data_IF_529060363776
#
_entry.id   IF_529060363776
#
_cell.length_a   1.000
_cell.length_b   1.000
_cell.length_c   1.000
_cell.angle_alpha   90.00
_cell.angle_beta   90.00
_cell.angle_gamma   90.00
#
_symmetry.space_group_name_H-M   'P 1'
#
loop_
_entity.id
_entity.type
_entity.pdbx_description
1 polymer ?
#
# COMPACT_ATOMS: atom_id res chain seq x y z
N UNK A 1 -23.60 -32.59 -6.57
CA UNK A 1 -22.86 -31.20 -6.42
C UNK A 1 -21.82 -31.27 -6.79
N UNK A 2 -21.00 -30.72 -7.77
CA UNK A 2 -19.69 -30.32 -8.10
C UNK A 2 -19.00 -30.01 -6.90
N UNK A 3 -17.83 -30.45 -6.56
CA UNK A 3 -17.58 -30.06 -5.74
C UNK A 3 -16.46 -28.66 -6.08
N UNK A 4 -16.24 -27.84 -7.24
CA UNK A 4 -15.88 -26.95 -7.62
C UNK A 4 -16.19 -25.78 -6.97
N UNK A 5 -15.73 -24.91 -6.51
CA UNK A 5 -16.30 -23.53 -6.13
C UNK A 5 -16.69 -22.45 -6.81
N UNK A 6 -17.53 -21.84 -6.80
CA UNK A 6 -17.65 -20.48 -7.38
C UNK A 6 -17.03 -19.78 -8.03
N UNK A 7 -16.16 -19.44 -8.86
CA UNK A 7 -14.98 -18.57 -8.76
C UNK A 7 -15.50 -16.73 -9.10
N UNK A 8 -17.08 -16.90 -8.95
CA UNK A 8 -17.62 -15.48 -9.33
C UNK A 8 -18.39 -15.53 -8.14
N UNK A 9 -17.97 -15.70 -6.85
CA UNK A 9 -18.87 -15.58 -5.68
C UNK A 9 -19.89 -14.24 -5.52
N UNK A 10 -19.62 -12.88 -6.39
CA UNK A 10 -19.79 -11.70 -6.15
C UNK A 10 -20.59 -10.93 -7.50
N UNK A 11 -19.34 -11.05 -8.52
CA UNK A 11 -19.12 -10.30 -9.68
C UNK A 11 -20.79 -10.71 -10.56
N UNK A 12 -21.06 -11.46 -10.53
CA UNK A 12 -22.65 -12.07 -11.08
C UNK A 12 -23.64 -11.10 -10.98
N UNK A 13 -23.64 -10.53 -9.78
CA UNK A 13 -24.20 -9.19 -9.64
C UNK A 13 -24.27 -7.49 -10.74
N UNK A 14 -23.11 -7.68 -11.33
CA UNK A 14 -22.83 -6.82 -12.39
C UNK A 14 -22.73 -7.78 -13.84
N UNK A 15 -22.42 -8.59 -13.86
CA UNK A 15 -21.92 -9.37 -15.06
C UNK A 15 -23.37 -10.05 -15.90
N UNK A 16 -24.05 -10.69 -14.81
CA UNK A 16 -24.85 -11.84 -15.25
C UNK A 16 -26.62 -11.24 -15.30
N UNK A 17 -27.06 -11.63 -16.66
CA UNK A 17 -28.21 -11.49 -16.59
C UNK A 17 -29.09 -10.19 -17.40
N UNK A 18 -30.19 -10.22 -17.98
CA UNK A 18 -30.38 -9.00 -18.29
C UNK A 18 -30.36 -7.58 -17.74
N UNK A 19 -31.06 -7.20 -16.20
CA UNK A 19 -30.47 -6.69 -15.80
C UNK A 19 -29.30 -5.59 -15.27
N UNK A 20 -28.09 -6.19 -16.00
CA UNK A 20 -26.50 -6.47 -15.79
C UNK A 20 -26.40 -5.99 -17.47
N UNK A 21 -26.93 -5.23 -18.48
CA UNK A 21 -26.64 -4.55 -19.31
C UNK A 21 -25.92 -3.62 -19.34
N UNK A 22 -26.48 -2.27 -18.07
CA UNK A 22 -25.78 -0.71 -17.97
C UNK A 22 -24.73 -1.44 -17.19
N UNK A 23 -24.05 -2.20 -16.53
CA UNK A 23 -23.08 -2.41 -15.69
C UNK A 23 -21.83 -3.52 -16.76
N UNK A 24 -22.46 -3.83 -17.33
CA UNK A 24 -21.42 -4.34 -18.54
C UNK A 24 -20.78 -3.76 -19.59
N UNK A 25 -21.89 -2.11 -19.91
CA UNK A 25 -21.73 -1.45 -20.87
C UNK A 25 -20.64 -0.68 -19.83
N UNK A 26 -20.62 -0.30 -18.55
CA UNK A 26 -19.38 0.39 -17.72
C UNK A 26 -18.07 -0.48 -18.21
N UNK A 27 -18.18 -1.35 -17.56
CA UNK A 27 -17.29 -3.00 -17.75
C UNK A 27 -16.56 -2.64 -18.94
N UNK A 28 -17.05 -2.54 -19.61
CA UNK A 28 -16.37 -2.46 -21.34
C UNK A 28 -15.90 -1.27 -21.26
N UNK A 29 -16.19 -0.11 -21.15
CA UNK A 29 -15.40 1.42 -20.92
C UNK A 29 -13.81 1.04 -20.33
N UNK A 30 -14.06 0.39 -19.25
CA UNK A 30 -12.61 -0.04 -18.52
C UNK A 30 -11.70 -1.02 -19.40
N UNK A 31 -12.73 -1.93 -20.27
CA UNK A 31 -11.65 -2.64 -21.22
C UNK A 31 -12.47 -4.39 -21.31
N UNK A 32 -13.53 -4.67 -20.75
CA UNK A 32 -13.59 -6.03 -20.64
C UNK A 32 -14.41 -6.27 -22.07
N UNK A 33 -13.93 -7.31 -22.53
CA UNK A 33 -14.45 -8.07 -23.43
C UNK A 33 -15.62 -9.21 -22.87
N UNK A 34 -16.58 -9.55 -23.94
CA UNK A 34 -17.57 -10.57 -24.00
C UNK A 34 -16.66 -12.01 -22.97
N UNK A 35 -15.87 -12.33 -23.03
CA UNK A 35 -15.02 -13.53 -22.53
C UNK A 35 -14.86 -13.09 -20.95
N UNK A 36 -14.53 -12.08 -20.85
CA UNK A 36 -14.06 -11.41 -19.56
C UNK A 36 -14.81 -11.39 -18.40
N UNK A 37 -16.30 -11.72 -18.67
CA UNK A 37 -17.92 -11.46 -17.86
C UNK A 37 -17.81 -12.75 -17.30
N UNK A 38 -17.00 -13.79 -17.66
CA UNK A 38 -16.98 -15.39 -16.97
C UNK A 38 -16.18 -15.17 -16.28
N UNK A 39 -14.97 -14.15 -15.97
CA UNK A 39 -13.66 -14.30 -15.22
C UNK A 39 -14.33 -13.82 -13.97
N UNK A 40 -13.63 -14.45 -12.73
CA UNK A 40 -13.27 -13.43 -11.43
C UNK A 40 -12.91 -12.36 -11.75
N UNK A 41 -13.69 -11.16 -10.93
CA UNK A 41 -12.77 -9.69 -10.76
C UNK A 41 -12.42 -9.73 -9.76
N UNK A 42 -10.90 -9.41 -9.80
CA UNK A 42 -10.04 -9.05 -8.78
C UNK A 42 -9.74 -7.67 -8.37
N UNK A 43 -10.12 -7.27 -7.10
CA UNK A 43 -9.83 -6.07 -7.11
C UNK A 43 -7.89 -5.97 -6.52
N UNK A 44 -7.23 -4.69 -7.01
CA UNK A 44 -5.82 -4.33 -6.75
C UNK A 44 -6.05 -3.23 -6.10
N UNK A 45 -6.09 -3.61 -4.94
CA UNK A 45 -6.11 -2.08 -4.03
C UNK A 45 -4.55 -1.46 -3.61
N UNK A 46 -4.15 -0.41 -4.03
CA UNK A 46 -2.60 0.35 -3.77
C UNK A 46 -3.39 1.31 -2.86
N UNK A 47 -2.14 1.51 -1.79
CA UNK A 47 -2.36 2.41 -0.97
C UNK A 47 -0.33 3.27 -1.54
N UNK A 48 -0.39 3.64 -2.73
CA UNK A 48 0.73 3.70 -3.79
C UNK A 48 0.54 5.57 -3.65
N UNK A 49 1.52 6.09 -3.47
CA UNK A 49 1.51 7.74 -2.96
C UNK A 49 3.26 8.38 -3.08
N UNK A 50 3.22 9.59 -3.46
CA UNK A 50 4.61 10.09 -3.32
C UNK A 50 4.86 11.12 -1.78
N UNK A 51 4.23 10.55 -1.59
CA UNK A 51 3.95 11.68 0.36
C UNK A 51 4.79 10.92 1.00
N UNK A 52 5.83 9.57 0.47
CA UNK A 52 6.62 8.96 1.02
C UNK A 52 7.44 7.75 0.88
N UNK A 53 8.53 8.07 1.08
CA UNK A 53 9.56 6.56 0.51
C UNK A 53 8.67 5.37 0.57
N UNK A 54 7.87 5.31 1.14
CA UNK A 54 7.68 3.55 2.14
C UNK A 54 6.30 3.18 1.16
N UNK A 55 5.76 4.09 -0.08
CA UNK A 55 4.55 4.14 -1.16
C UNK A 55 4.90 4.10 -2.15
N UNK A 56 6.19 4.24 -3.05
CA UNK A 56 6.47 4.39 -4.26
C UNK A 56 6.85 3.19 -5.16
N UNK A 57 7.43 1.74 -4.39
CA UNK A 57 7.15 0.74 -4.80
C UNK A 57 6.21 0.23 -5.67
N UNK A 58 4.76 0.93 -5.00
CA UNK A 58 3.57 -0.12 -5.25
C UNK A 58 3.03 0.47 -6.74
N UNK A 59 3.27 1.14 -6.97
CA UNK A 59 2.52 1.42 -8.56
C UNK A 59 3.36 0.53 -9.40
N UNK A 60 4.81 0.30 -9.12
CA UNK A 60 5.13 -0.89 -10.06
C UNK A 60 4.64 -2.59 -9.37
N UNK A 61 4.36 -2.80 -8.12
CA UNK A 61 4.19 -4.05 -7.76
C UNK A 61 2.52 -4.12 -8.35
N UNK A 62 1.58 -3.08 -7.86
CA UNK A 62 0.65 -3.09 -8.33
C UNK A 62 0.10 -3.57 -9.78
N UNK A 63 0.94 -3.12 -11.00
CA UNK A 63 1.09 -3.28 -12.40
C UNK A 63 1.38 -4.92 -12.65
N UNK A 64 2.32 -5.43 -11.91
CA UNK A 64 2.69 -6.75 -11.22
C UNK A 64 1.41 -7.69 -10.80
N UNK A 65 1.37 -7.12 -9.99
CA UNK A 65 0.20 -7.97 -9.39
C UNK A 65 -1.10 -8.40 -10.43
N UNK A 66 -1.96 -7.09 -11.22
CA UNK A 66 -2.52 -7.22 -12.82
C UNK A 66 -1.86 -8.28 -13.88
N UNK A 67 -0.45 -8.23 -14.03
CA UNK A 67 0.00 -9.63 -14.72
C UNK A 67 -0.40 -10.62 -14.37
N UNK A 68 -0.39 -10.78 -12.92
CA UNK A 68 -0.33 -12.16 -12.47
C UNK A 68 -1.84 -12.62 -12.54
N UNK A 69 -2.74 -11.80 -12.09
CA UNK A 69 -4.57 -11.94 -12.48
C UNK A 69 -4.80 -12.25 -13.50
N UNK A 70 -4.12 -11.45 -14.78
CA UNK A 70 -4.66 -12.22 -15.93
C UNK A 70 -3.80 -13.15 -16.41
N UNK A 71 -2.93 -13.66 -15.90
CA UNK A 71 -1.90 -14.70 -16.18
C UNK A 71 -2.59 -16.75 -15.77
N UNK A 72 -3.41 -15.92 -14.64
CA UNK A 72 -3.93 -16.41 -14.09
C UNK A 72 -5.57 -16.96 -14.45
N UNK A 73 -5.87 -16.27 -15.57
CA UNK A 73 -7.47 -16.12 -16.13
C UNK A 73 -8.62 -15.36 -15.49
N UNK A 74 -8.38 -14.48 -14.24
CA UNK A 74 -8.99 -13.24 -13.70
C UNK A 74 -8.59 -12.18 -14.32
N UNK A 75 -9.80 -11.40 -14.29
CA UNK A 75 -9.70 -9.36 -14.62
C UNK A 75 -9.50 -8.61 -13.36
N UNK A 76 -8.40 -8.16 -13.47
CA UNK A 76 -8.14 -7.01 -12.52
C UNK A 76 -8.36 -5.94 -12.40
N UNK A 77 -9.00 -5.45 -11.63
CA UNK A 77 -9.67 -3.84 -11.33
C UNK A 77 -8.64 -3.15 -10.30
N UNK A 78 -7.95 -2.34 -10.44
CA UNK A 78 -6.73 -1.45 -10.01
C UNK A 78 -7.59 -0.19 -9.83
N UNK A 79 -7.58 0.32 -7.96
CA UNK A 79 -8.12 1.54 -7.13
C UNK A 79 -7.20 1.71 -6.21
N UNK A 80 -7.28 3.10 -6.00
CA UNK A 80 -6.29 4.07 -4.56
C UNK A 80 -6.77 3.88 -3.19
N UNK A 81 -6.59 4.13 -2.40
CA UNK A 81 -6.57 4.24 -0.61
C UNK A 81 -5.60 5.15 -0.74
N UNK A 82 -5.52 5.89 0.66
CA UNK A 82 -4.70 6.84 1.31
C UNK A 82 -3.51 6.10 1.93
N UNK A 83 -3.21 6.78 2.36
CA UNK A 83 -1.65 6.66 3.31
C UNK A 83 -0.99 7.48 3.82
N UNK A 84 -0.53 7.67 5.12
CA UNK A 84 0.10 8.72 5.37
C UNK A 84 1.38 8.33 6.18
N UNK A 85 2.38 9.50 5.72
CA UNK A 85 3.60 9.16 6.54
C UNK A 85 4.11 9.02 8.02
N UNK A 86 3.94 7.92 8.86
CA UNK A 86 4.27 7.96 10.30
C UNK A 86 5.78 8.63 10.73
N UNK A 87 6.61 8.39 9.57
CA UNK A 87 7.79 9.44 9.96
C UNK A 87 7.93 10.48 10.04
N UNK A 88 7.38 11.24 8.48
CA UNK A 88 6.96 12.84 8.31
C UNK A 88 6.49 13.24 9.86
N UNK A 89 5.20 12.35 10.17
CA UNK A 89 3.86 13.19 10.76
C UNK A 89 4.67 13.15 12.19
N UNK A 90 5.70 13.07 12.36
CA UNK A 90 6.46 12.94 13.91
C UNK A 90 6.86 14.47 14.18
N UNK A 91 6.30 14.72 15.51
CA UNK A 91 7.11 16.18 16.52
C UNK A 91 5.84 17.09 15.83
N UNK A 92 4.85 17.15 15.53
CA UNK A 92 3.87 18.23 15.08
C UNK A 92 2.51 17.53 15.16
N UNK A 93 1.38 18.30 14.68
CA UNK A 93 -0.30 18.04 14.67
C UNK A 93 -0.95 16.95 13.65
N UNK A 94 -0.17 17.01 12.79
CA UNK A 94 -0.36 15.37 11.91
C UNK A 94 -0.05 14.27 12.72
N UNK A 95 0.86 14.20 13.52
CA UNK A 95 0.69 12.86 14.59
C UNK A 95 -0.88 12.48 14.49
N UNK A 96 -1.82 13.42 15.26
CA UNK A 96 -2.79 12.73 15.44
C UNK A 96 -4.44 12.06 14.15
N UNK A 97 -3.01 12.40 13.20
CA UNK A 97 -3.91 11.45 12.13
C UNK A 97 -3.35 10.55 11.54
N UNK A 98 -2.29 10.07 12.06
CA UNK A 98 -1.80 8.55 11.92
C UNK A 98 -2.69 7.22 12.03
N UNK A 99 -3.00 7.15 13.21
CA UNK A 99 -3.58 5.74 13.43
C UNK A 99 -5.16 5.81 13.11
N UNK A 100 -5.62 7.02 12.79
CA UNK A 100 -6.95 6.74 12.35
C UNK A 100 -7.13 6.94 10.86
N UNK A 101 -5.89 6.83 10.29
CA UNK A 101 -5.84 6.14 8.46
C UNK A 101 -5.54 4.89 8.36
N UNK A 102 -5.59 3.93 9.39
CA UNK A 102 -5.72 2.53 9.51
C UNK A 102 -7.90 2.32 9.12
N UNK A 103 -8.15 2.82 9.70
CA UNK A 103 -9.70 3.18 9.44
C UNK A 103 -10.18 3.21 8.32
N UNK A 104 -9.89 4.90 7.96
CA UNK A 104 -9.97 5.01 6.86
C UNK A 104 -9.67 4.42 5.92
N UNK A 105 -8.78 3.48 5.53
CA UNK A 105 -8.08 2.97 4.57
C UNK A 105 -8.69 1.13 4.74
N UNK A 106 -9.48 0.98 6.22
CA UNK A 106 -10.17 -0.63 6.23
C UNK A 106 -11.65 -0.16 5.26
N UNK A 107 -12.41 0.94 5.58
CA UNK A 107 -13.47 1.08 5.23
C UNK A 107 -13.52 1.73 3.80
N UNK A 108 -12.44 2.32 3.27
CA UNK A 108 -11.99 2.89 1.85
C UNK A 108 -11.89 1.21 1.10
N UNK A 109 -11.60 0.29 1.31
CA UNK A 109 -11.60 -1.12 0.70
C UNK A 109 -12.48 -1.74 1.15
N UNK A 110 -13.13 -1.65 2.02
CA UNK A 110 -14.69 -2.17 1.96
C UNK A 110 -15.99 -1.84 1.12
N UNK A 111 -15.44 -0.49 0.98
CA UNK A 111 -16.68 0.44 0.30
C UNK A 111 -16.73 0.20 -0.99
N UNK A 112 -14.93 -0.38 -2.11
CA UNK A 112 -15.26 0.12 -3.65
C UNK A 112 -15.73 -2.30 -3.24
N UNK A 113 -14.88 -2.75 -2.47
CA UNK A 113 -14.84 -4.09 -3.02
C UNK A 113 -16.41 -4.68 -2.85
N UNK A 114 -17.25 -3.69 -1.63
CA UNK A 114 -19.05 -4.20 -1.88
C UNK A 114 -19.66 -3.35 -2.98
N UNK A 115 -19.11 -2.17 -3.32
CA UNK A 115 -20.07 -1.49 -4.40
C UNK A 115 -19.80 -2.28 -5.71
N UNK A 116 -18.77 -2.46 -5.83
CA UNK A 116 -17.95 -3.15 -7.30
C UNK A 116 -18.64 -4.61 -7.20
N UNK A 117 -18.95 -5.45 -5.85
CA UNK A 117 -18.79 -6.48 -6.22
C UNK A 117 -17.86 -7.64 -6.93
N UNK A 118 -16.45 -7.04 -6.29
CA UNK A 118 -15.41 -8.04 -6.85
C UNK A 118 -15.47 -9.30 -6.03
N UNK A 119 -14.75 -9.95 -6.43
CA UNK A 119 -14.58 -11.70 -5.91
C UNK A 119 -13.85 -12.07 -5.28
N UNK A 120 -12.39 -11.37 -5.36
CA UNK A 120 -11.47 -11.55 -4.83
C UNK A 120 -10.30 -10.20 -4.37
N UNK A 121 -9.19 -9.89 -3.58
CA UNK A 121 -8.87 -8.99 -3.75
C UNK A 121 -6.92 -9.19 -3.35
N UNK A 122 -6.13 -8.56 -4.32
CA UNK A 122 -4.81 -8.09 -3.84
C UNK A 122 -4.82 -6.63 -3.02
N UNK A 123 -4.29 -6.75 -1.85
CA UNK A 123 -3.91 -5.51 -1.06
C UNK A 123 -2.69 -5.30 -1.34
N UNK A 124 -2.28 -4.24 -1.50
CA UNK A 124 -0.70 -3.50 -1.48
C UNK A 124 -0.82 -2.56 -0.78
N UNK A 125 0.19 -2.69 0.62
CA UNK A 125 0.84 -1.78 1.34
C UNK A 125 1.89 -1.43 1.84
N UNK A 126 2.48 0.22 2.17
CA UNK A 126 3.77 -0.38 2.36
C UNK A 126 4.16 0.79 4.14
N UNK A 127 3.41 1.83 4.65
CA UNK A 127 4.04 2.60 5.33
C UNK A 127 2.63 2.07 6.91
N UNK A 128 3.56 1.77 7.84
CA UNK A 128 2.77 1.51 9.11
C UNK A 128 1.35 1.12 8.79
N UNK A 129 0.65 2.11 9.31
CA UNK A 129 -1.10 2.08 9.27
C UNK A 129 -1.77 1.34 8.15
N UNK A 130 -1.41 1.25 6.90
CA UNK A 130 -1.46 1.33 5.98
C UNK A 130 -1.93 -0.72 5.59
N UNK A 131 -0.45 -0.97 6.56
CA UNK A 131 -0.40 -2.35 6.38
C UNK A 131 -1.82 -3.20 7.35
N UNK A 132 -2.11 -2.67 8.23
CA UNK A 132 -3.01 -3.67 9.31
C UNK A 132 -4.34 -2.89 8.81
N UNK A 133 -4.77 -1.57 8.04
CA UNK A 133 -5.52 -1.08 7.08
C UNK A 133 -6.37 -2.12 6.03
N UNK A 134 -5.31 -2.77 5.78
CA UNK A 134 -5.62 -3.44 4.58
C UNK A 134 -6.33 -5.08 4.89
N UNK A 135 -5.14 -5.36 6.07
CA UNK A 135 -5.55 -6.40 6.68
C UNK A 135 -6.92 -7.10 7.31
N UNK A 136 -7.66 -5.58 7.87
CA UNK A 136 -8.81 -5.11 8.04
C UNK A 136 -9.36 -5.51 7.16
N UNK A 137 -9.61 -4.75 6.51
CA UNK A 137 -10.74 -4.53 5.51
C UNK A 137 -10.76 -6.41 4.88
N UNK A 138 -9.28 -7.19 4.97
CA UNK A 138 -9.58 -8.48 3.93
C UNK A 138 -10.75 -9.65 5.22
N UNK A 139 -9.95 -9.21 6.34
CA UNK A 139 -10.58 -9.75 7.51
C UNK A 139 -12.59 -9.55 7.55
N UNK A 140 -12.89 -8.40 7.17
CA UNK A 140 -14.04 -7.71 7.67
C UNK A 140 -14.73 -8.02 5.61
N UNK A 141 -14.28 -8.34 5.22
CA UNK A 141 -14.70 -9.10 3.82
C UNK A 141 -15.25 -10.26 3.69
N UNK A 142 -14.09 -11.52 4.24
CA UNK A 142 -14.04 -12.97 4.33
C UNK A 142 -14.49 -13.02 2.72
N UNK A 143 -13.42 -12.06 1.78
CA UNK A 143 -13.29 -12.66 -0.04
C UNK A 143 -11.79 -13.30 0.14
N UNK A 144 -11.60 -13.96 -0.55
CA UNK A 144 -10.04 -14.32 -1.14
C UNK A 144 -9.22 -13.11 -0.94
N UNK A 145 -8.23 -12.75 -0.54
CA UNK A 145 -7.08 -11.55 -0.32
C UNK A 145 -5.90 -12.51 -0.18
N UNK A 146 -5.08 -11.49 -0.63
CA UNK A 146 -3.86 -11.81 -0.57
C UNK A 146 -3.00 -10.39 -0.32
N UNK A 147 -1.97 -10.40 0.88
CA UNK A 147 -1.36 -9.28 0.79
C UNK A 147 0.07 -8.82 0.39
N UNK A 148 0.27 -7.81 -0.01
CA UNK A 148 1.61 -7.66 -0.37
C UNK A 148 2.33 -6.91 0.13
N UNK A 149 3.52 -6.59 0.66
CA UNK A 149 3.94 -5.39 1.00
C UNK A 149 5.45 -5.09 0.16
N UNK A 150 5.02 -3.29 -0.06
CA UNK A 150 5.93 -2.70 -0.54
C UNK A 150 7.31 -2.94 -0.48
N UNK A 151 8.22 -3.74 0.85
CA UNK A 151 9.34 -3.42 0.69
C UNK A 151 10.14 -2.66 1.85
N UNK A 152 11.12 -3.22 2.14
CA UNK A 152 11.93 -2.30 3.14
C UNK A 152 12.93 -1.38 2.57
N UNK A 153 12.91 0.04 2.97
CA UNK A 153 14.03 0.52 2.24
C UNK A 153 15.33 0.15 2.35
N UNK A 154 16.80 0.50 2.02
CA UNK A 154 18.07 -0.19 1.36
C UNK A 154 18.72 1.02 3.16
N UNK A 155 19.48 0.96 3.83
CA UNK A 155 20.54 1.33 4.73
C UNK A 155 20.89 2.61 4.25
N UNK A 156 20.71 3.90 4.76
CA UNK A 156 21.57 4.73 4.14
C UNK A 156 22.98 5.01 4.82
N UNK A 157 24.16 5.34 4.20
CA UNK A 157 25.15 5.57 4.95
C UNK A 157 26.04 7.01 4.99
N UNK A 158 26.20 7.65 6.12
CA UNK A 158 26.47 8.89 6.47
C UNK A 158 27.80 8.39 7.13
N UNK A 159 28.65 10.06 6.20
CA UNK A 159 29.95 10.16 6.30
C UNK A 159 29.94 11.70 7.82
N UNK A 160 30.51 11.15 8.78
CA UNK A 160 30.57 12.99 9.64
C UNK A 160 31.96 13.58 9.23
N UNK A 161 32.02 14.76 9.98
CA UNK A 161 32.96 15.78 9.99
C UNK A 161 34.53 15.04 10.76
N UNK A 162 34.37 14.19 11.73
CA UNK A 162 35.36 13.50 12.77
C UNK A 162 35.62 12.45 11.55
N UNK A 163 35.33 12.35 10.17
CA UNK A 163 35.49 10.50 9.76
C UNK A 163 35.04 9.74 10.05
N UNK A 164 33.96 9.59 11.04
CA UNK A 164 33.31 8.60 11.44
C UNK A 164 32.40 8.21 10.02
N UNK A 165 32.67 7.39 9.53
CA UNK A 165 31.25 6.61 8.60
C UNK A 165 30.35 5.08 9.63
N UNK A 166 28.92 5.88 9.50
CA UNK A 166 27.77 5.05 9.61
C UNK A 166 26.58 4.48 9.08
N UNK A 167 26.29 3.19 9.21
CA UNK A 167 24.61 3.07 8.51
C UNK A 167 23.66 3.89 9.82
N UNK A 168 22.53 4.74 8.69
CA UNK A 168 21.62 5.28 9.81
C UNK A 168 20.17 5.50 8.61
N UNK A 169 19.03 5.48 9.61
CA UNK A 169 17.77 5.76 9.63
C UNK A 169 17.44 6.76 10.16
N UNK A 170 15.89 6.78 10.41
CA UNK A 170 15.13 7.87 10.74
C UNK A 170 15.31 8.21 12.49
N UNK A 171 15.48 7.05 12.94
CA UNK A 171 16.01 7.37 14.73
C UNK A 171 17.23 8.10 14.65
N UNK A 172 18.10 8.00 13.93
CA UNK A 172 19.26 8.37 13.67
C UNK A 172 19.26 9.81 13.58
N UNK A 173 18.82 10.10 13.00
CA UNK A 173 18.36 11.50 12.87
C UNK A 173 17.54 12.50 13.45
N UNK A 174 16.40 11.66 14.65
CA UNK A 174 15.99 12.12 15.50
C UNK A 174 17.32 12.12 17.16
N UNK A 175 18.03 11.31 16.80
CA UNK A 175 19.19 11.21 17.79
C UNK A 175 19.80 12.23 17.69
N UNK A 176 20.08 12.77 16.15
CA UNK A 176 21.18 14.01 15.78
C UNK A 176 20.69 15.52 15.91
N UNK A 177 19.37 15.02 16.13
CA UNK A 177 19.03 16.62 16.50
C UNK A 177 19.62 16.40 18.10
N UNK A 178 18.84 15.81 18.93
CA UNK A 178 18.88 15.54 20.23
C UNK A 178 20.21 16.31 20.65
N UNK A 179 20.99 15.34 19.94
CA UNK A 179 22.68 15.60 19.84
C UNK A 179 22.87 17.31 19.83
N UNK A 180 22.74 17.69 18.61
CA UNK A 180 22.86 18.94 18.59
C UNK A 180 22.49 20.32 19.39
N UNK A 181 21.56 20.16 19.68
CA UNK A 181 20.70 20.72 20.55
C UNK A 181 21.45 20.61 22.30
N UNK A 182 22.12 19.19 22.76
CA UNK A 182 23.10 19.60 23.43
C UNK A 182 24.70 19.69 23.13
N UNK A 183 24.65 20.39 22.12
CA UNK A 183 26.21 21.15 21.63
C UNK A 183 27.21 19.27 21.69
N UNK A 184 26.28 18.31 21.38
CA UNK A 184 27.49 17.13 21.53
C UNK A 184 27.58 16.51 20.04
N UNK A 185 26.60 17.19 18.86
CA UNK A 185 26.94 17.37 17.46
C UNK A 185 27.20 18.66 16.89
N UNK A 186 27.98 18.50 15.72
CA UNK A 186 27.70 20.10 14.77
C UNK A 186 26.24 19.88 13.79
N UNK A 187 26.03 20.89 13.23
CA UNK A 187 24.72 21.02 12.52
C UNK A 187 25.46 20.40 11.12
N UNK A 188 26.37 20.39 11.07
CA UNK A 188 27.07 20.17 9.46
C UNK A 188 26.52 18.77 9.66
N UNK A 189 26.97 17.68 10.75
CA UNK A 189 26.50 15.90 10.94
C UNK A 189 25.78 15.67 10.99
N UNK A 190 24.66 16.70 11.14
CA UNK A 190 23.08 16.68 11.30
C UNK A 190 22.39 16.60 9.93
N UNK A 191 23.20 17.43 9.10
CA UNK A 191 22.36 17.48 7.75
C UNK A 191 23.23 16.32 6.91
N UNK A 192 24.76 16.00 7.31
CA UNK A 192 24.69 14.84 6.46
C UNK A 192 23.81 13.91 6.74
N UNK A 193 23.83 13.14 8.33
CA UNK A 193 22.71 12.06 8.42
C UNK A 193 21.32 12.23 7.80
N UNK A 194 20.76 13.76 7.78
CA UNK A 194 19.15 13.64 6.90
C UNK A 194 19.31 13.31 5.30
N UNK A 195 20.44 13.04 4.87
CA UNK A 195 21.03 13.49 3.55
C UNK A 195 21.01 11.74 3.21
N UNK A 196 21.39 11.20 4.09
CA UNK A 196 21.79 9.58 4.05
C UNK A 196 20.81 9.09 4.27
N UNK A 197 20.04 9.03 5.38
CA UNK A 197 18.80 8.36 5.83
C UNK A 197 17.88 7.41 5.10
N UNK A 198 17.53 7.75 3.73
CA UNK A 198 16.23 7.56 3.10
C UNK A 198 17.18 7.81 1.75
N UNK A 199 17.79 6.82 1.36
CA UNK A 199 18.76 6.22 -0.23
C UNK A 199 17.33 6.05 -1.58
N UNK A 200 16.20 5.97 -0.73
CA UNK A 200 15.27 5.52 -2.23
C UNK A 200 13.61 5.53 -1.49
N UNK A 201 13.15 4.34 -2.51
CA UNK A 201 11.72 3.86 -2.01
C UNK A 201 11.93 2.67 -0.99
N UNK A 202 10.91 2.53 -0.32
CA UNK A 202 10.97 1.50 0.70
C UNK A 202 10.64 2.03 2.04
N UNK A 203 9.68 1.38 3.45
CA UNK A 203 9.62 1.29 4.32
C UNK A 203 10.61 1.49 5.40
N UNK A 204 10.48 2.00 6.18
CA UNK A 204 11.45 1.77 7.53
C UNK A 204 12.35 0.32 7.63
N UNK A 205 13.38 0.46 7.86
CA UNK A 205 14.53 -0.62 7.42
C UNK A 205 14.71 -1.61 9.04
N UNK A 206 14.00 -0.77 10.48
CA UNK A 206 14.23 -1.28 11.60
C UNK A 206 13.36 -2.03 11.89
N UNK A 207 13.06 -2.85 12.77
CA UNK A 207 11.68 -3.55 12.91
C UNK A 207 11.28 -2.85 13.83
N UNK A 208 9.66 -2.18 13.06
CA UNK A 208 9.15 -1.06 13.52
C UNK A 208 7.61 -1.76 13.28
N UNK A 209 6.82 -0.97 12.44
CA UNK A 209 5.63 -1.20 12.37
C UNK A 209 5.06 -1.75 10.85
N UNK A 210 5.66 -1.01 10.22
CA UNK A 210 5.92 -1.61 8.69
C UNK A 210 6.62 -3.07 8.52
#
# INVERSE_FOLDING_TARGET
MSDTPDLKPRSRDVTDGLERAAARGMLRAVGMGDEDFAKPQIGIASSWNEITPCNLSLDRLAKAAKEGVFEAGGYPLEFGTISVSDGISMGHEGMHFSLVSREIIADSVETVMQAERLDGMVTLAGCDKSLPGMLMAAARLDLAAVFLYAGSILPGRAKLSDGTEMDVTIIDAFEAVGACARGLMSRDDVDAIERAICPGEGACGGMYTA
#
